data_IF_985816933601
#
_entry.id   IF_985816933601
#
_cell.length_a   1.000
_cell.length_b   1.000
_cell.length_c   1.000
_cell.angle_alpha   90.00
_cell.angle_beta   90.00
_cell.angle_gamma   90.00
#
_symmetry.space_group_name_H-M   'P 1'
#
loop_
_entity.id
_entity.type
_entity.pdbx_description
1 polymer ?
#
# COMPACT_ATOMS: atom_id res chain seq x y z
N UNK A 1 48.68 -19.39 61.40
CA UNK A 1 47.77 -18.68 61.06
C UNK A 1 46.76 -19.49 60.22
N UNK A 2 45.81 -20.27 60.97
CA UNK A 2 43.96 -19.55 60.50
C UNK A 2 44.26 -19.03 59.15
N UNK A 3 42.53 -18.86 58.62
CA UNK A 3 41.49 -19.85 58.78
C UNK A 3 40.86 -19.83 57.04
N UNK A 4 39.77 -20.53 56.67
CA UNK A 4 39.47 -22.22 56.79
C UNK A 4 38.93 -22.41 55.23
N UNK A 5 37.78 -23.50 55.92
CA UNK A 5 36.75 -24.46 54.82
C UNK A 5 35.53 -23.75 55.11
N UNK A 6 34.19 -24.33 54.44
CA UNK A 6 34.11 -25.25 53.46
C UNK A 6 33.17 -24.93 52.45
N UNK A 7 32.10 -25.91 51.18
CA UNK A 7 32.04 -26.99 51.14
C UNK A 7 30.96 -27.17 49.79
N UNK A 8 30.66 -28.55 49.28
CA UNK A 8 30.15 -29.16 48.70
C UNK A 8 29.15 -29.61 49.81
N UNK A 9 27.98 -30.01 49.02
CA UNK A 9 27.46 -31.73 49.08
C UNK A 9 27.65 -32.52 47.73
N UNK A 10 27.87 -33.74 47.32
CA UNK A 10 27.51 -34.56 46.26
C UNK A 10 26.52 -35.13 46.10
N UNK A 11 25.95 -35.75 45.13
CA UNK A 11 24.95 -36.88 45.01
C UNK A 11 25.14 -37.76 43.87
N UNK A 12 25.41 -38.89 43.64
CA UNK A 12 24.94 -39.59 42.98
C UNK A 12 24.08 -40.18 43.10
N UNK A 13 23.22 -40.13 41.51
CA UNK A 13 22.51 -41.53 41.26
C UNK A 13 22.35 -42.55 39.85
N UNK A 14 22.55 -43.40 39.72
CA UNK A 14 22.36 -44.06 38.53
C UNK A 14 21.06 -45.23 39.02
N UNK A 15 20.25 -45.56 37.81
CA UNK A 15 19.94 -46.23 37.49
C UNK A 15 18.91 -46.37 36.06
N UNK A 16 19.32 -47.25 35.01
CA UNK A 16 18.22 -47.96 34.07
C UNK A 16 17.06 -48.43 34.79
N UNK A 17 15.59 -48.19 33.96
CA UNK A 17 15.12 -49.44 33.97
C UNK A 17 14.54 -49.09 32.15
N UNK A 18 13.94 -49.81 31.74
CA UNK A 18 13.00 -50.68 30.68
C UNK A 18 11.96 -50.93 31.25
N UNK A 19 11.00 -50.55 30.55
CA UNK A 19 9.67 -52.00 30.67
C UNK A 19 8.55 -51.41 29.82
N UNK A 20 8.24 -52.55 28.74
CA UNK A 20 7.46 -52.57 27.69
C UNK A 20 6.67 -53.58 28.03
N UNK A 21 4.57 -52.96 27.84
CA UNK A 21 4.26 -53.74 27.42
C UNK A 21 2.60 -53.38 26.89
N UNK A 22 2.18 -54.15 25.19
CA UNK A 22 0.76 -54.05 25.37
C UNK A 22 -0.30 -53.63 25.96
N UNK A 23 -1.34 -52.88 25.24
CA UNK A 23 -2.61 -53.50 24.32
C UNK A 23 -4.07 -53.08 24.98
N UNK A 24 -4.96 -53.44 24.45
CA UNK A 24 -5.53 -53.41 23.22
C UNK A 24 -6.08 -52.59 21.99
N UNK A 25 -6.41 -52.80 20.55
CA UNK A 25 -7.60 -52.57 19.84
C UNK A 25 -8.92 -52.76 20.40
N UNK A 26 -10.07 -51.78 20.18
CA UNK A 26 -11.27 -52.51 19.44
C UNK A 26 -11.24 -51.87 17.95
N UNK A 27 -11.64 -52.74 17.17
CA UNK A 27 -12.33 -52.39 16.06
C UNK A 27 -14.33 -52.64 15.56
N UNK A 28 -14.72 -51.45 15.50
CA UNK A 28 -16.19 -52.42 14.99
C UNK A 28 -16.73 -51.57 13.43
N UNK A 29 -17.13 -52.43 12.26
CA UNK A 29 -17.28 -52.29 11.14
C UNK A 29 -18.44 -51.46 10.69
N UNK A 30 -18.49 -50.98 9.37
CA UNK A 30 -20.15 -51.02 8.90
C UNK A 30 -19.86 -51.05 7.05
N UNK A 31 -20.88 -51.92 6.46
CA UNK A 31 -21.01 -52.35 5.20
C UNK A 31 -20.89 -51.22 3.93
N UNK A 32 -20.27 -52.61 3.04
CA UNK A 32 -20.66 -51.45 1.58
C UNK A 32 -22.16 -52.19 0.55
N UNK A 33 -22.38 -51.20 0.01
CA UNK A 33 -22.75 -51.79 -1.25
C UNK A 33 -23.68 -50.83 -2.35
N UNK A 34 -23.58 -51.41 -3.87
CA UNK A 34 -24.24 -50.82 -5.15
C UNK A 34 -24.89 -48.94 -5.01
N UNK A 35 -24.52 -48.58 -6.06
CA UNK A 35 -23.84 -49.43 -7.62
C UNK A 35 -25.91 -48.75 -8.31
N UNK A 36 -25.90 -47.21 -9.30
CA UNK A 36 -27.00 -47.89 -10.33
C UNK A 36 -26.25 -46.08 -11.29
N UNK A 37 -25.93 -46.80 -12.75
CA UNK A 37 -25.90 -46.06 -13.47
C UNK A 37 -27.33 -45.66 -14.35
N UNK A 38 -28.01 -44.91 -15.27
CA UNK A 38 -28.60 -44.50 -16.36
C UNK A 38 -28.70 -42.81 -16.51
N UNK A 39 -28.23 -42.88 -17.75
CA UNK A 39 -29.04 -42.59 -19.66
C UNK A 39 -30.02 -41.02 -19.37
N UNK A 40 -29.17 -40.59 -20.48
CA UNK A 40 -30.05 -38.93 -21.40
C UNK A 40 -31.19 -40.02 -22.00
N UNK A 41 -31.46 -39.27 -23.56
CA UNK A 41 -30.78 -37.90 -24.00
C UNK A 41 -31.85 -37.03 -23.40
N UNK A 42 -31.65 -35.63 -24.53
CA UNK A 42 -32.47 -35.29 -26.08
C UNK A 42 -31.73 -34.16 -26.98
N UNK A 43 -31.77 -34.00 -27.81
CA UNK A 43 -31.30 -33.00 -29.00
C UNK A 43 -31.90 -32.35 -28.85
N UNK A 44 -31.15 -30.85 -29.18
CA UNK A 44 -30.93 -29.78 -30.60
C UNK A 44 -32.86 -28.92 -31.23
N UNK A 45 -32.57 -28.22 -31.73
CA UNK A 45 -31.30 -27.27 -32.42
C UNK A 45 -31.47 -25.80 -32.19
N UNK A 46 -29.99 -24.72 -33.12
CA UNK A 46 -29.92 -23.54 -33.50
C UNK A 46 -31.01 -23.09 -34.13
N UNK A 47 -31.68 -21.94 -34.30
CA UNK A 47 -31.26 -21.02 -35.93
C UNK A 47 -30.08 -20.00 -35.92
N UNK A 48 -29.30 -20.07 -36.64
CA UNK A 48 -28.26 -19.14 -37.05
C UNK A 48 -29.19 -17.88 -38.34
N UNK A 49 -29.57 -16.68 -38.12
CA UNK A 49 -29.92 -15.58 -38.79
C UNK A 49 -28.78 -14.99 -39.38
N UNK A 50 -29.04 -15.04 -40.90
CA UNK A 50 -27.99 -14.78 -41.81
C UNK A 50 -28.79 -13.36 -42.35
N UNK A 51 -28.51 -12.34 -42.37
CA UNK A 51 -29.25 -11.37 -43.68
C UNK A 51 -27.62 -10.29 -44.04
N UNK A 52 -27.67 -10.49 -45.41
CA UNK A 52 -26.46 -9.81 -46.95
C UNK A 52 -27.03 -8.75 -47.43
N UNK A 53 -26.28 -8.12 -48.14
CA UNK A 53 -27.07 -7.12 -48.92
C UNK A 53 -26.91 -5.62 -48.12
N UNK A 54 -26.62 -4.78 -48.78
CA UNK A 54 -26.44 -3.94 -50.13
C UNK A 54 -24.68 -3.54 -50.68
N UNK A 55 -24.80 -3.78 -51.60
CA UNK A 55 -23.33 -3.14 -52.20
C UNK A 55 -24.19 -1.97 -53.21
N UNK A 56 -22.93 -1.03 -53.36
CA UNK A 56 -22.54 0.01 -54.60
C UNK A 56 -22.85 1.19 -54.30
N UNK A 57 -22.01 2.09 -54.68
CA UNK A 57 -21.74 3.05 -55.66
C UNK A 57 -22.43 4.64 -55.32
N UNK A 58 -21.98 6.04 -56.09
CA UNK A 58 -20.88 5.86 -57.06
C UNK A 58 -20.31 7.47 -56.52
N UNK A 59 -19.66 7.62 -57.46
CA UNK A 59 -18.51 9.06 -57.61
C UNK A 59 -19.51 10.23 -57.44
N UNK A 60 -18.90 11.58 -57.44
CA UNK A 60 -18.96 12.59 -57.93
C UNK A 60 -17.71 13.44 -57.83
N UNK A 61 -17.19 13.91 -58.73
CA UNK A 61 -16.24 15.03 -58.55
C UNK A 61 -17.08 16.11 -59.51
N UNK A 62 -16.94 17.50 -58.67
CA UNK A 62 -17.32 18.82 -59.45
C UNK A 62 -16.49 20.04 -59.03
N UNK A 63 -15.95 20.88 -59.69
CA UNK A 63 -15.08 21.98 -59.68
C UNK A 63 -15.86 23.18 -59.84
N UNK A 64 -15.68 23.71 -58.85
CA UNK A 64 -16.48 25.67 -59.27
C UNK A 64 -15.24 26.34 -59.16
N UNK A 65 -14.53 27.24 -60.37
CA UNK A 65 -14.03 28.08 -60.51
C UNK A 65 -14.60 29.32 -60.19
N UNK A 66 -14.31 30.06 -59.36
CA UNK A 66 -15.07 31.07 -58.95
C UNK A 66 -13.99 32.88 -59.04
N UNK A 67 -13.91 33.04 -60.12
CA UNK A 67 -12.93 34.35 -60.41
C UNK A 67 -13.89 35.49 -60.18
N UNK A 68 -13.21 36.50 -58.97
CA UNK A 68 -13.63 37.77 -58.21
C UNK A 68 -12.87 38.08 -58.24
N UNK A 69 -12.23 39.69 -59.17
CA UNK A 69 -11.43 40.74 -58.91
C UNK A 69 -11.71 41.87 -57.83
N UNK A 70 -10.89 41.77 -56.53
CA UNK A 70 -11.42 42.21 -55.40
C UNK A 70 -9.96 43.60 -55.49
N UNK A 71 -10.37 44.43 -55.24
CA UNK A 71 -9.49 45.66 -55.38
C UNK A 71 -8.57 46.00 -54.43
N UNK A 72 -7.18 46.42 -54.58
CA UNK A 72 -6.14 46.85 -53.58
C UNK A 72 -6.62 48.25 -53.17
N UNK A 73 -6.80 47.88 -52.15
CA UNK A 73 -6.87 49.46 -50.53
C UNK A 73 -6.28 48.71 -49.82
N UNK A 74 -5.07 49.97 -49.72
CA UNK A 74 -4.24 49.84 -48.48
C UNK A 74 -4.85 49.89 -47.26
N UNK A 75 -4.73 48.60 -46.43
CA UNK A 75 -5.16 48.73 -45.12
C UNK A 75 -3.81 48.85 -43.91
N UNK A 76 -4.25 49.93 -42.83
CA UNK A 76 -3.07 50.35 -42.00
C UNK A 76 -2.94 49.11 -40.30
N UNK A 77 -1.66 48.72 -40.54
CA UNK A 77 -1.33 48.27 -38.83
C UNK A 77 -2.12 47.37 -38.69
N UNK A 78 -1.98 45.97 -39.24
CA UNK A 78 -2.78 44.54 -38.34
C UNK A 78 -1.96 44.55 -37.29
N UNK A 79 -2.49 44.20 -35.86
CA UNK A 79 -1.82 43.71 -34.42
C UNK A 79 -1.35 42.68 -34.81
N UNK A 80 -0.32 42.15 -34.21
CA UNK A 80 0.25 40.55 -33.98
C UNK A 80 -1.17 39.71 -33.35
N UNK A 81 -1.33 38.56 -34.22
CA UNK A 81 -1.91 37.67 -33.72
C UNK A 81 -1.26 37.38 -32.25
N UNK A 82 -2.18 36.58 -31.46
CA UNK A 82 -2.00 36.03 -30.39
C UNK A 82 -1.33 34.56 -30.48
N UNK A 83 0.12 34.60 -30.46
CA UNK A 83 0.40 33.06 -30.33
C UNK A 83 -0.53 31.90 -29.77
N UNK A 84 -0.45 31.25 -30.93
CA UNK A 84 -1.29 29.89 -29.91
C UNK A 84 -0.51 29.47 -28.65
N UNK A 85 -1.04 29.56 -27.73
CA UNK A 85 -0.44 28.90 -26.71
C UNK A 85 -0.77 27.07 -27.15
N UNK A 86 0.57 26.81 -27.12
CA UNK A 86 0.70 25.26 -27.32
C UNK A 86 0.01 24.57 -25.15
N UNK A 87 -0.74 23.68 -25.96
CA UNK A 87 -1.08 23.06 -24.05
C UNK A 87 0.25 23.02 -24.04
N UNK A 88 0.25 23.16 -22.36
CA UNK A 88 0.84 22.56 -21.63
C UNK A 88 1.17 22.06 -21.39
N UNK A 89 2.28 21.06 -21.26
CA UNK A 89 2.22 19.72 -21.09
C UNK A 89 1.54 19.35 -19.72
N UNK A 90 0.83 18.44 -19.45
CA UNK A 90 0.27 17.61 -18.56
C UNK A 90 1.28 16.99 -17.58
N UNK A 91 0.84 18.18 -16.51
CA UNK A 91 2.58 17.95 -15.53
C UNK A 91 2.71 16.59 -15.16
N UNK A 92 4.05 16.71 -15.46
CA UNK A 92 4.61 15.59 -15.13
C UNK A 92 4.72 15.13 -14.03
N UNK A 93 3.85 13.20 -13.38
CA UNK A 93 3.56 13.99 -11.51
C UNK A 93 5.28 14.08 -11.16
N UNK A 94 4.77 14.87 -10.29
CA UNK A 94 5.51 15.32 -9.32
C UNK A 94 6.60 13.97 -8.61
N UNK A 95 7.60 13.94 -8.44
CA UNK A 95 8.26 12.96 -7.62
C UNK A 95 7.85 12.72 -6.40
N UNK A 96 6.99 11.78 -6.12
CA UNK A 96 6.64 11.71 -4.03
C UNK A 96 7.65 10.46 -3.83
N UNK A 97 8.36 11.56 -2.98
CA UNK A 97 9.58 10.47 -2.16
C UNK A 97 8.50 10.27 -0.90
N UNK A 98 8.93 9.01 -0.91
CA UNK A 98 7.88 8.50 0.98
C UNK A 98 8.16 7.02 1.10
N UNK A 99 8.21 7.29 2.38
CA UNK A 99 7.88 5.69 2.85
C UNK A 99 6.98 5.67 3.58
N UNK A 100 5.62 4.40 3.66
CA UNK A 100 4.75 3.74 3.89
C UNK A 100 4.20 2.42 4.04
N UNK A 101 3.45 2.16 5.17
CA UNK A 101 3.16 0.83 5.32
C UNK A 101 1.88 1.08 5.23
N UNK A 102 1.35 -0.13 4.96
CA UNK A 102 0.33 -0.68 4.83
C UNK A 102 -0.33 -1.71 5.75
N UNK A 103 -1.10 -2.06 6.50
CA UNK A 103 -1.62 -3.04 7.48
C UNK A 103 -2.66 -3.29 8.06
N UNK A 104 -3.25 -4.74 8.39
CA UNK A 104 -4.29 -5.14 8.98
C UNK A 104 -4.48 -5.63 10.04
N UNK A 105 -5.30 -5.86 10.96
CA UNK A 105 -5.56 -6.56 11.98
C UNK A 105 -6.83 -7.01 12.06
N UNK A 106 -7.06 -8.53 11.69
CA UNK A 106 -7.99 -9.39 11.44
C UNK A 106 -8.96 -9.42 12.57
N UNK A 107 -8.66 -9.77 13.50
CA UNK A 107 -8.98 -9.91 14.91
C UNK A 107 -9.87 -8.84 15.53
N UNK A 108 -9.42 -7.61 14.78
CA UNK A 108 -10.40 -6.05 15.92
C UNK A 108 -11.01 -5.46 14.35
N UNK A 109 -10.50 -5.76 13.39
CA UNK A 109 -11.45 -5.82 12.02
C UNK A 109 -11.22 -4.63 11.06
N UNK A 110 -9.89 -4.12 11.94
CA UNK A 110 -9.04 -2.60 11.32
C UNK A 110 -7.91 -3.03 10.01
N UNK A 111 -7.92 -1.87 9.38
CA UNK A 111 -7.17 -1.74 8.05
C UNK A 111 -6.37 -0.54 8.46
N UNK A 112 -5.51 -0.26 8.27
CA UNK A 112 -4.71 0.96 8.71
C UNK A 112 -3.55 0.86 7.34
N UNK A 113 -3.46 2.43 7.17
CA UNK A 113 -1.78 2.45 6.48
C UNK A 113 -1.26 4.03 7.40
N UNK A 114 -0.24 4.30 6.76
CA UNK A 114 0.59 5.55 7.65
C UNK A 114 1.94 5.88 6.47
N UNK A 115 2.00 7.27 6.36
CA UNK A 115 3.10 7.95 5.71
C UNK A 115 4.06 9.00 5.89
N UNK A 116 5.30 9.06 5.13
CA UNK A 116 5.52 9.91 5.72
C UNK A 116 6.64 10.69 4.55
N UNK A 117 7.27 12.30 4.21
CA UNK A 117 7.58 12.71 3.09
C UNK A 117 8.27 14.03 3.41
N UNK A 118 9.06 14.55 2.36
CA UNK A 118 9.56 15.78 2.25
C UNK A 118 8.40 16.36 0.50
N UNK A 119 7.41 15.86 1.28
CA UNK A 119 5.74 16.48 0.46
C UNK A 119 4.77 16.87 0.82
N UNK A 120 4.20 18.05 0.48
CA UNK A 120 2.76 18.59 1.22
C UNK A 120 2.00 17.21 1.46
N UNK A 121 1.77 17.78 2.89
CA UNK A 121 -0.31 16.93 2.89
C UNK A 121 -0.08 15.57 2.99
N UNK A 122 1.32 14.81 2.52
CA UNK A 122 1.36 13.06 2.54
C UNK A 122 0.12 12.40 2.73
N UNK A 123 0.07 12.59 4.56
CA UNK A 123 -0.67 11.86 4.89
C UNK A 123 -2.54 12.03 4.16
N UNK A 124 -2.91 13.06 3.27
CA UNK A 124 -4.31 13.24 2.76
C UNK A 124 -3.96 12.29 1.76
N UNK A 125 -3.24 12.48 0.90
CA UNK A 125 -3.02 12.14 -0.61
C UNK A 125 -2.53 10.59 -0.54
N UNK A 126 -1.85 10.10 -0.10
CA UNK A 126 -1.06 8.71 -0.42
C UNK A 126 -2.12 7.30 0.54
N UNK A 127 -2.45 7.44 1.57
CA UNK A 127 -3.17 6.50 1.90
C UNK A 127 -4.61 6.36 2.23
N UNK A 128 -4.38 5.14 1.74
CA UNK A 128 -6.42 4.91 1.04
C UNK A 128 -6.60 3.42 2.06
N UNK A 129 -7.74 3.15 2.81
CA UNK A 129 -8.42 2.77 3.84
C UNK A 129 -10.15 2.21 3.52
N UNK A 130 -10.30 1.23 3.58
CA UNK A 130 -11.78 0.25 3.85
C UNK A 130 -12.25 -0.33 4.44
N UNK A 131 -13.10 -0.14 5.37
CA UNK A 131 -13.53 -0.64 6.83
C UNK A 131 -13.92 -2.05 6.11
N UNK A 132 -13.20 -3.22 6.36
CA UNK A 132 -13.75 -4.59 6.06
C UNK A 132 -12.99 -5.14 4.55
N UNK A 133 -12.62 -4.30 4.28
CA UNK A 133 -11.76 -4.95 3.00
C UNK A 133 -10.07 -4.78 2.51
N UNK A 134 -9.60 -3.56 3.51
CA UNK A 134 -8.34 -3.67 3.37
C UNK A 134 -7.33 -2.07 3.24
N UNK A 135 -6.72 -1.89 2.75
CA UNK A 135 -5.33 -0.88 2.63
C UNK A 135 -4.76 -0.54 1.47
N UNK A 136 -4.38 0.60 1.30
CA UNK A 136 -3.71 0.88 -0.39
C UNK A 136 -2.75 2.23 0.14
N UNK A 137 -2.09 2.02 -0.52
CA UNK A 137 -1.38 3.31 -1.00
C UNK A 137 -0.23 2.99 -2.48
N UNK A 138 -0.93 4.25 -3.06
CA UNK A 138 0.26 4.76 -4.35
C UNK A 138 0.85 5.40 -4.18
N UNK A 139 2.38 5.58 -4.27
CA UNK A 139 3.44 6.76 -4.42
C UNK A 139 4.38 6.80 -5.78
N UNK A 140 5.58 7.43 -5.40
CA UNK A 140 6.45 8.04 -6.02
C UNK A 140 5.94 8.68 -7.50
N UNK A 141 5.58 7.97 -8.52
CA UNK A 141 5.16 8.88 -9.63
C UNK A 141 3.40 8.15 -9.20
N UNK A 142 2.63 8.69 -8.14
CA UNK A 142 1.30 8.93 -7.47
C UNK A 142 0.19 8.82 -8.70
N UNK A 143 -0.94 8.24 -8.84
CA UNK A 143 -2.26 8.15 -9.21
C UNK A 143 -3.22 8.16 -8.42
N UNK A 144 -4.18 9.46 -8.09
CA UNK A 144 -5.06 9.36 -6.90
C UNK A 144 -6.30 8.64 -7.28
N UNK A 145 -6.71 8.51 -8.81
CA UNK A 145 -8.16 7.47 -9.05
C UNK A 145 -8.02 6.14 -8.88
N UNK A 146 -6.16 5.66 -8.59
CA UNK A 146 -6.29 3.64 -8.38
C UNK A 146 -6.85 4.28 -6.71
N UNK A 147 -7.37 5.37 -5.65
CA UNK A 147 -7.16 4.33 -4.55
C UNK A 147 -8.50 3.39 -4.33
N UNK A 148 -9.52 4.75 -4.79
CA UNK A 148 -11.11 3.96 -4.51
C UNK A 148 -10.88 2.43 -5.38
N UNK A 149 -9.89 2.82 -6.91
CA UNK A 149 -10.31 1.65 -7.86
C UNK A 149 -9.67 0.13 -7.31
N UNK A 150 -8.35 0.60 -6.31
CA UNK A 150 -8.04 -0.55 -5.71
C UNK A 150 -8.63 -0.98 -5.00
N UNK A 151 -9.64 -0.38 -3.89
CA UNK A 151 -10.46 -1.04 -2.63
C UNK A 151 -11.94 -1.41 -3.49
N UNK A 152 -12.48 -1.00 -4.23
CA UNK A 152 -13.27 -1.61 -4.69
C UNK A 152 -13.09 -2.69 -5.50
N UNK A 153 -12.11 -3.30 -6.36
CA UNK A 153 -11.54 -4.54 -6.96
C UNK A 153 -11.43 -5.33 -5.78
N UNK A 154 -10.63 -5.13 -4.68
CA UNK A 154 -10.46 -5.78 -3.52
C UNK A 154 -12.00 -5.94 -3.03
N UNK A 155 -12.75 -5.35 -2.95
CA UNK A 155 -13.77 -5.53 -2.13
C UNK A 155 -14.29 -6.40 -2.53
N UNK A 156 -14.34 -6.30 -4.03
CA UNK A 156 -14.92 -7.18 -5.38
C UNK A 156 -14.23 -8.67 -4.80
N UNK A 157 -13.05 -8.57 -3.95
CA UNK A 157 -12.61 -9.98 -3.80
C UNK A 157 -11.27 -10.41 -4.72
N UNK A 158 -11.35 -9.80 -5.38
CA UNK A 158 -9.92 -10.00 -6.53
C UNK A 158 -8.49 -9.75 -5.47
N UNK A 159 -7.35 -11.23 -5.86
CA UNK A 159 -6.37 -10.91 -4.95
C UNK A 159 -5.58 -9.71 -4.94
N UNK A 160 -4.67 -9.30 -4.24
CA UNK A 160 -4.27 -7.86 -4.38
C UNK A 160 -3.29 -7.93 -5.64
N UNK A 161 -2.45 -9.13 -6.04
CA UNK A 161 -1.60 -8.93 -7.05
C UNK A 161 -2.67 -8.82 -8.02
N UNK A 162 -3.52 -9.35 -8.25
CA UNK A 162 -4.76 -9.10 -9.32
C UNK A 162 -5.02 -7.92 -9.28
N UNK A 163 -5.52 -6.95 -8.79
CA UNK A 163 -5.87 -5.92 -8.92
C UNK A 163 -4.71 -5.16 -9.04
N UNK A 164 -3.23 -4.88 -8.91
CA UNK A 164 -2.23 -4.49 -9.17
C UNK A 164 -2.07 -4.48 -10.32
N UNK A 165 -2.07 -5.81 -11.03
CA UNK A 165 -1.47 -5.71 -12.25
C UNK A 165 -2.90 -5.37 -13.15
N UNK A 166 -4.52 -5.22 -12.65
CA UNK A 166 -5.18 -4.69 -13.59
C UNK A 166 -5.03 -3.41 -13.62
N UNK A 167 -4.56 -2.47 -12.71
CA UNK A 167 -4.28 -1.17 -12.62
C UNK A 167 -2.80 -0.76 -13.69
N UNK A 168 -1.66 -1.51 -13.68
CA UNK A 168 -0.16 -1.50 -14.27
C UNK A 168 -0.40 -1.87 -15.65
N UNK A 169 -1.47 -2.64 -15.92
CA UNK A 169 -1.55 -3.39 -17.51
C UNK A 169 -1.35 -2.34 -18.43
N UNK A 170 -2.19 -1.07 -18.78
CA UNK A 170 -2.04 0.19 -19.65
C UNK A 170 -1.47 1.24 -19.36
N UNK A 171 -0.60 1.10 -18.34
CA UNK A 171 -0.49 2.55 -18.14
C UNK A 171 0.93 2.78 -18.54
N UNK A 172 1.94 3.81 -19.08
CA UNK A 172 2.73 3.71 -19.50
C UNK A 172 3.61 4.19 -18.86
N UNK A 173 3.28 4.48 -17.64
CA UNK A 173 4.52 5.31 -16.05
C UNK A 173 4.24 4.10 -15.37
N UNK A 174 4.18 2.90 -15.73
CA UNK A 174 4.38 1.78 -14.32
C UNK A 174 5.28 1.53 -13.79
N UNK A 175 6.51 1.47 -14.66
CA UNK A 175 7.60 1.36 -14.14
C UNK A 175 8.68 2.49 -13.33
N UNK A 176 7.73 4.05 -12.97
CA UNK A 176 7.68 4.60 -12.11
C UNK A 176 7.00 4.63 -11.21
N UNK A 177 5.99 4.06 -10.75
CA UNK A 177 5.08 3.83 -10.07
C UNK A 177 5.64 3.15 -8.58
N UNK A 178 5.36 3.22 -7.07
CA UNK A 178 5.24 2.51 -6.26
C UNK A 178 3.96 2.34 -5.52
N UNK A 179 3.50 1.09 -5.66
CA UNK A 179 2.53 0.77 -4.91
C UNK A 179 2.35 -0.51 -3.50
N UNK A 180 1.14 -1.06 -2.80
CA UNK A 180 1.39 -1.65 -1.72
C UNK A 180 -0.20 -1.75 -1.80
N UNK A 181 -0.45 -2.68 -1.65
CA UNK A 181 -1.90 -3.28 -0.88
C UNK A 181 -2.16 -4.67 -0.04
N UNK A 182 -2.81 -4.45 0.84
CA UNK A 182 -3.75 -5.67 1.60
C UNK A 182 -4.36 -5.66 2.02
N UNK A 183 -5.00 -6.91 1.66
CA UNK A 183 -6.66 -6.97 2.03
C UNK A 183 -6.84 -7.52 3.52
N UNK A 184 -7.61 -7.58 4.04
CA UNK A 184 -8.40 -8.02 5.25
C UNK A 184 -8.02 -9.67 5.85
N UNK A 185 -7.37 -10.39 4.96
CA UNK A 185 -6.69 -11.64 5.13
C UNK A 185 -5.65 -11.77 5.46
N UNK A 186 -4.90 -10.74 4.98
CA UNK A 186 -3.11 -10.38 5.27
C UNK A 186 -2.40 -10.78 3.88
N UNK A 187 -3.45 -10.91 2.48
CA UNK A 187 -2.56 -11.22 1.41
C UNK A 187 -1.77 -9.53 1.39
N UNK A 188 -1.00 -9.96 0.45
CA UNK A 188 -0.19 -8.52 0.20
C UNK A 188 0.35 -8.89 -1.06
N UNK A 189 0.08 -7.58 -1.59
CA UNK A 189 1.15 -7.40 -3.25
C UNK A 189 1.86 -5.57 -3.24
N UNK A 190 2.84 -5.73 -3.63
CA UNK A 190 3.93 -4.62 -4.08
C UNK A 190 3.79 -4.55 -5.53
N UNK A 191 4.39 -3.06 -5.65
CA UNK A 191 4.61 -2.99 -6.93
C UNK A 191 5.81 -1.96 -7.07
N UNK A 192 6.82 -2.06 -7.48
CA UNK A 192 8.23 -1.45 -7.25
C UNK A 192 8.33 -0.60 -8.59
N UNK A 193 9.30 0.52 -8.60
CA UNK A 193 9.71 1.25 -10.20
C UNK A 193 10.88 0.42 -10.14
N UNK A 194 11.15 0.07 -11.24
CA UNK A 194 12.18 -0.18 -12.19
C UNK A 194 13.12 0.82 -12.93
N UNK A 195 12.42 1.59 -13.41
CA UNK A 195 12.88 2.91 -14.25
C UNK A 195 12.92 4.24 -13.03
N UNK A 196 13.00 4.23 -12.26
CA UNK A 196 13.47 5.43 -10.71
C UNK A 196 14.34 5.84 -11.57
N UNK A 197 14.29 7.22 -11.34
CA UNK A 197 15.97 8.01 -11.71
C UNK A 197 16.56 8.25 -10.86
N UNK A 198 17.77 8.48 -11.08
CA UNK A 198 18.84 8.41 -10.20
C UNK A 198 19.15 9.26 -9.18
N UNK A 199 18.09 10.66 -8.95
CA UNK A 199 17.49 11.17 -7.89
C UNK A 199 16.90 10.64 -6.50
N UNK A 200 16.22 9.46 -7.24
CA UNK A 200 15.66 8.21 -6.20
C UNK A 200 16.46 7.47 -5.08
N UNK A 201 17.59 7.55 -5.37
CA UNK A 201 18.69 6.76 -4.51
C UNK A 201 18.50 5.74 -4.06
N UNK A 202 17.06 5.24 -3.37
CA UNK A 202 17.07 3.70 -3.21
C UNK A 202 15.49 3.56 -2.93
N UNK A 203 14.97 2.78 -2.98
CA UNK A 203 13.71 2.06 -3.07
C UNK A 203 13.27 1.13 -3.31
N UNK A 204 12.56 0.48 -2.73
CA UNK A 204 11.80 -1.25 -2.32
C UNK A 204 10.61 -1.41 -1.23
N UNK A 205 10.66 -2.43 -0.82
CA UNK A 205 9.57 -3.16 0.13
C UNK A 205 9.65 -4.39 1.32
N UNK A 206 9.34 -4.62 1.77
CA UNK A 206 9.27 -5.14 2.84
C UNK A 206 7.74 -5.79 3.31
N UNK A 207 7.77 -7.20 3.60
CA UNK A 207 6.08 -7.61 3.45
C UNK A 207 6.22 -8.49 4.77
N UNK A 208 5.38 -8.60 5.76
CA UNK A 208 5.40 -9.56 6.86
C UNK A 208 3.79 -9.73 6.76
N UNK A 209 3.82 -10.51 8.44
CA UNK A 209 2.26 -11.17 8.78
C UNK A 209 1.55 -9.84 9.15
N UNK A 210 0.23 -10.16 8.16
CA UNK A 210 -0.43 -8.47 8.27
C UNK A 210 -0.01 -7.45 7.80
N UNK A 211 1.00 -7.03 6.92
CA UNK A 211 1.69 -5.84 6.59
C UNK A 211 2.54 -5.66 5.30
N UNK A 212 2.50 -4.56 4.73
CA UNK A 212 3.71 -4.10 3.93
C UNK A 212 4.20 -2.96 4.56
N UNK A 213 5.62 -2.67 4.02
CA UNK A 213 6.67 -1.49 4.55
C UNK A 213 6.82 -1.36 3.07
N UNK A 214 7.20 0.15 2.54
CA UNK A 214 7.36 0.23 1.40
C UNK A 214 8.16 1.56 1.37
N UNK A 215 9.29 1.91 0.16
CA UNK A 215 9.22 3.51 0.30
C UNK A 215 10.29 3.37 -1.03
N UNK A 216 10.41 5.20 -1.44
CA UNK A 216 11.70 5.51 -2.74
C UNK A 216 11.84 6.29 -1.82
N UNK A 217 12.78 6.91 -3.08
CA UNK A 217 14.06 8.10 -2.66
C UNK A 217 14.06 8.40 -1.12
N UNK A 218 14.46 7.15 -0.75
CA UNK A 218 14.73 6.87 1.21
C UNK A 218 16.32 7.30 1.00
N UNK A 219 16.33 7.88 1.93
CA UNK A 219 18.54 7.58 2.47
C UNK A 219 19.19 6.00 2.15
N UNK A 220 18.16 5.23 2.49
CA UNK A 220 19.07 3.77 2.10
C UNK A 220 17.80 2.28 2.96
N UNK A 221 18.59 1.25 2.68
CA UNK A 221 17.80 0.13 3.06
C UNK A 221 17.05 0.03 3.96
N UNK A 222 17.60 0.36 5.16
CA UNK A 222 17.88 0.41 6.49
C UNK A 222 16.23 1.18 6.92
N UNK A 223 15.70 1.96 6.32
CA UNK A 223 14.31 3.07 6.57
C UNK A 223 13.31 1.98 6.06
N UNK A 224 13.06 0.66 5.14
CA UNK A 224 12.02 -0.28 5.37
C UNK A 224 12.59 -1.43 6.19
N UNK A 225 13.89 -1.63 6.27
CA UNK A 225 13.94 -3.22 7.70
C UNK A 225 13.24 -2.98 8.89
N UNK A 226 13.71 -1.35 9.48
CA UNK A 226 13.55 -0.70 10.67
C UNK A 226 11.76 -0.32 11.11
N UNK A 227 11.38 0.02 9.90
CA UNK A 227 9.97 0.37 9.58
C UNK A 227 9.33 -1.29 10.03
N UNK A 228 9.67 -2.69 9.00
CA UNK A 228 9.27 -3.63 9.24
C UNK A 228 9.00 -4.01 10.90
N UNK A 229 10.60 -4.34 10.95
CA UNK A 229 11.02 -4.23 12.81
C UNK A 229 10.02 -4.12 14.02
N UNK A 230 9.74 -2.52 13.45
CA UNK A 230 9.44 -1.96 14.47
C UNK A 230 7.75 -2.06 14.50
N UNK A 231 7.43 -2.68 13.54
CA UNK A 231 6.32 -2.87 13.72
C UNK A 231 5.85 -4.18 14.47
N UNK A 232 6.26 -5.17 13.84
CA UNK A 232 6.68 -6.91 14.70
C UNK A 232 7.08 -6.49 16.08
N UNK A 233 7.86 -6.10 16.67
CA UNK A 233 8.43 -5.90 17.55
C UNK A 233 7.30 -4.88 18.57
N UNK A 234 6.74 -4.68 18.09
CA UNK A 234 5.20 -3.12 19.00
C UNK A 234 4.41 -4.25 19.07
N UNK A 235 3.73 -4.50 20.79
CA UNK A 235 2.29 -4.57 20.76
C UNK A 235 1.49 -3.16 20.89
N UNK A 236 0.13 -3.76 20.99
CA UNK A 236 -0.75 -2.51 21.13
C UNK A 236 -2.17 -2.88 20.05
N UNK A 237 -2.10 -1.72 19.72
CA UNK A 237 -3.42 -1.66 18.76
C UNK A 237 -2.76 -1.58 17.17
N UNK A 238 -3.42 -1.28 15.78
CA UNK A 238 -2.97 -1.43 14.61
C UNK A 238 -2.40 0.35 15.00
N UNK A 239 -2.98 0.94 15.38
CA UNK A 239 -2.43 2.29 15.11
C UNK A 239 -1.08 2.29 15.77
N UNK A 240 -0.83 1.90 16.84
CA UNK A 240 0.19 2.19 18.02
C UNK A 240 1.38 1.53 16.71
N UNK A 241 1.45 0.62 16.48
CA UNK A 241 2.40 -0.03 15.57
C UNK A 241 2.51 0.21 14.19
N UNK A 242 1.51 1.03 13.44
CA UNK A 242 1.86 1.77 12.66
C UNK A 242 2.56 3.28 12.52
N UNK A 243 1.69 3.84 13.98
CA UNK A 243 3.05 5.33 14.15
C UNK A 243 4.53 4.59 14.53
N UNK A 244 4.68 3.54 15.36
CA UNK A 244 6.08 2.53 15.30
C UNK A 244 6.84 2.54 14.54
N UNK A 245 6.36 2.07 13.27
CA UNK A 245 7.19 1.87 12.04
C UNK A 245 7.46 3.20 11.36
N UNK A 246 6.50 3.86 11.40
CA UNK A 246 6.83 6.01 10.76
C UNK A 246 8.15 6.75 11.80
N UNK A 247 8.13 6.03 12.92
CA UNK A 247 9.03 6.85 13.76
C UNK A 247 10.37 6.02 13.40
N UNK A 248 10.19 4.60 13.53
CA UNK A 248 11.62 3.90 13.45
C UNK A 248 12.55 4.35 11.68
N UNK A 249 11.44 4.30 10.82
CA UNK A 249 11.61 4.58 9.35
C UNK A 249 12.09 6.27 9.39
N UNK A 250 11.62 6.88 9.58
CA UNK A 250 12.27 8.34 9.75
C UNK A 250 13.22 8.41 10.65
N UNK A 251 13.88 7.65 11.30
CA UNK A 251 14.77 7.44 12.39
C UNK A 251 16.02 6.70 11.60
N UNK A 252 15.90 5.72 11.11
CA UNK A 252 16.30 5.47 10.38
C UNK A 252 16.67 6.19 8.88
N UNK A 253 16.51 7.20 8.78
CA UNK A 253 16.91 8.08 7.36
C UNK A 253 15.52 9.11 6.85
N UNK A 254 14.70 8.26 6.92
CA UNK A 254 13.53 8.32 6.11
C UNK A 254 13.70 8.82 4.67
N UNK A 255 12.58 9.56 3.90
CA UNK A 255 12.76 10.59 2.91
C UNK A 255 14.44 11.48 2.37
N UNK A 256 14.97 11.17 1.94
CA UNK A 256 16.85 11.85 2.28
C UNK A 256 16.54 13.51 1.87
N UNK A 257 15.63 13.69 1.37
CA UNK A 257 15.74 14.92 0.81
C UNK A 257 15.16 15.93 2.17
N UNK A 258 14.88 15.17 3.17
CA UNK A 258 13.96 15.72 4.41
C UNK A 258 12.69 15.11 4.93
N UNK A 259 12.26 16.11 5.59
CA UNK A 259 10.70 15.64 6.39
C UNK A 259 9.99 16.73 6.11
N UNK A 260 8.76 17.02 5.60
CA UNK A 260 7.45 18.29 5.43
C UNK A 260 6.30 17.80 5.86
N UNK A 261 5.96 16.36 5.41
CA UNK A 261 4.26 15.82 6.13
C UNK A 261 4.61 14.40 6.77
N UNK A 262 3.69 14.22 7.42
CA UNK A 262 3.24 12.77 7.50
C UNK A 262 1.82 12.52 8.05
N UNK A 263 1.19 11.44 7.96
CA UNK A 263 0.25 10.81 8.99
C UNK A 263 -0.19 9.52 8.42
N UNK A 264 -1.71 9.36 9.37
CA UNK A 264 -1.87 7.67 9.25
C UNK A 264 -3.65 7.92 9.25
N UNK A 265 -4.10 6.83 8.58
CA UNK A 265 -5.72 7.02 8.25
C UNK A 265 -5.83 5.17 8.65
N UNK A 266 -7.23 5.00 9.40
CA UNK A 266 -7.32 3.58 9.84
C UNK A 266 -9.16 3.49 9.52
N UNK A 267 -9.25 2.63 9.50
CA UNK A 267 -10.88 2.06 8.91
C UNK A 267 -11.39 0.76 9.66
N UNK A 268 -12.36 0.88 10.74
CA UNK A 268 -12.68 -0.54 11.14
C UNK A 268 -14.35 -0.81 10.98
N UNK A 269 -14.45 -2.57 10.42
CA UNK A 269 -15.43 -2.73 10.49
C UNK A 269 -16.42 -2.85 11.29
N UNK A 270 -17.72 -1.96 10.63
CA UNK A 270 -18.52 -1.77 11.62
C UNK A 270 -19.03 -0.46 11.19
N UNK A 271 -17.47 0.71 10.91
CA UNK A 271 -17.53 1.79 11.35
C UNK A 271 -17.08 2.80 10.07
N UNK A 272 -17.80 3.66 9.88
CA UNK A 272 -18.03 4.40 8.11
C UNK A 272 -16.39 5.53 8.09
N UNK A 273 -16.23 5.17 6.57
CA UNK A 273 -15.35 6.05 6.41
C UNK A 273 -13.84 5.71 6.83
N UNK A 274 -13.21 6.50 7.14
CA UNK A 274 -11.71 6.46 7.95
C UNK A 274 -12.61 6.84 9.35
N UNK A 275 -12.36 6.07 10.49
CA UNK A 275 -12.47 5.78 11.16
C UNK A 275 -11.27 6.49 12.41
N UNK A 276 -10.72 6.43 11.78
CA UNK A 276 -9.40 7.44 12.47
C UNK A 276 -8.37 7.79 11.96
N UNK A 277 -8.15 9.49 11.85
CA UNK A 277 -6.72 10.20 11.07
C UNK A 277 -6.04 11.17 11.83
N UNK A 278 -4.77 11.08 11.85
CA UNK A 278 -4.12 12.19 11.99
C UNK A 278 -3.02 12.26 11.05
N UNK A 279 -2.93 13.76 10.90
CA UNK A 279 -2.26 14.19 10.21
C UNK A 279 -1.25 16.01 10.44
N UNK A 280 -0.04 16.09 9.80
CA UNK A 280 0.98 16.86 10.17
C UNK A 280 1.39 17.28 8.29
N UNK A 281 0.54 18.25 7.92
CA UNK A 281 0.54 18.37 6.18
C UNK A 281 1.67 19.65 6.11
N UNK A 282 2.51 20.08 6.86
CA UNK A 282 4.02 20.69 7.09
C UNK A 282 4.58 21.19 8.52
N UNK A 283 5.24 20.81 8.34
CA UNK A 283 6.92 20.52 9.78
C UNK A 283 7.75 19.84 8.93
N UNK A 284 8.84 20.57 9.54
CA UNK A 284 10.13 19.87 9.39
C UNK A 284 10.61 18.69 10.41
N UNK A 285 9.67 18.53 11.46
CA UNK A 285 9.87 16.94 12.02
C UNK A 285 8.73 16.44 11.86
N UNK A 286 8.19 16.32 10.95
CA UNK A 286 6.58 15.83 10.82
C UNK A 286 6.29 14.87 11.55
N UNK A 287 7.14 14.07 11.55
CA UNK A 287 6.48 12.73 12.39
C UNK A 287 6.88 12.60 13.60
N UNK A 288 7.53 13.45 14.16
CA UNK A 288 7.36 13.57 15.74
C UNK A 288 6.11 14.64 15.96
N UNK A 289 5.93 15.61 15.11
CA UNK A 289 4.85 16.40 14.97
C UNK A 289 3.68 15.29 15.24
N UNK A 290 3.57 14.62 14.58
CA UNK A 290 2.64 12.93 14.32
C UNK A 290 2.69 12.69 15.47
N UNK A 291 3.57 12.31 16.21
CA UNK A 291 3.30 11.52 17.47
C UNK A 291 3.45 12.25 18.34
N UNK A 292 3.53 13.39 18.65
CA UNK A 292 2.70 14.21 19.28
C UNK A 292 0.97 14.26 19.41
N UNK A 293 0.68 14.57 18.31
CA UNK A 293 -0.73 14.36 17.95
C UNK A 293 -1.55 13.23 18.29
N UNK A 294 -0.98 11.67 17.86
CA UNK A 294 -1.08 10.85 18.27
C UNK A 294 -1.13 10.44 19.85
N UNK A 295 -0.54 10.90 20.32
CA UNK A 295 -0.48 10.68 21.96
C UNK A 295 -1.44 11.77 22.41
N UNK A 296 -1.44 13.23 22.36
CA UNK A 296 -2.64 14.03 22.78
C UNK A 296 -3.81 13.39 22.40
N UNK A 297 -3.74 12.61 21.04
CA UNK A 297 -5.45 12.47 20.95
C UNK A 297 -6.24 11.23 21.57
N UNK A 298 -7.52 11.48 22.15
CA UNK A 298 -8.09 10.68 22.81
C UNK A 298 -9.38 9.43 21.71
N UNK A 299 -8.85 8.78 21.54
CA UNK A 299 -9.61 7.70 20.67
C UNK A 299 -9.83 6.16 20.85
N UNK A 300 -10.51 5.52 20.25
CA UNK A 300 -10.40 3.87 20.79
C UNK A 300 -9.79 3.64 19.89
N UNK A 301 -9.44 4.16 18.87
CA UNK A 301 -8.10 3.20 17.74
C UNK A 301 -6.85 3.04 18.50
N UNK A 302 -6.19 3.49 19.86
CA UNK A 302 -5.17 3.53 20.38
C UNK A 302 -5.01 2.36 21.25
N UNK A 303 -6.48 1.21 21.35
CA UNK A 303 -6.59 0.05 22.18
C UNK A 303 -6.97 0.89 23.57
N UNK A 304 -5.80 0.16 24.73
CA UNK A 304 -6.11 0.02 25.87
C UNK A 304 -4.95 1.20 25.89
N UNK A 305 -4.32 2.16 25.42
CA UNK A 305 -3.15 3.00 26.08
C UNK A 305 -3.52 4.35 26.43
N UNK A 306 -3.82 4.86 27.27
CA UNK A 306 -4.79 6.23 27.62
C UNK A 306 -3.96 7.31 27.16
N UNK A 307 -2.81 7.75 26.78
CA UNK A 307 -1.74 8.50 26.89
C UNK A 307 -0.69 8.77 27.52
N UNK A 308 0.16 10.37 27.04
CA UNK A 308 1.50 9.94 27.81
C UNK A 308 2.34 9.77 27.11
N UNK A 309 3.00 8.59 27.59
CA UNK A 309 3.90 8.59 26.05
C UNK A 309 3.74 6.70 25.55
N UNK A 310 4.39 7.19 24.19
CA UNK A 310 3.89 6.09 23.27
C UNK A 310 4.34 4.54 24.27
N UNK A 311 3.43 3.61 23.45
CA UNK A 311 3.99 2.30 24.05
C UNK A 311 4.68 1.25 23.47
N UNK A 312 5.54 2.05 22.44
CA UNK A 312 6.78 1.65 21.64
C UNK A 312 8.00 2.26 22.51
N UNK A 313 9.71 1.72 22.17
CA UNK A 313 10.40 2.75 22.52
C UNK A 313 11.20 3.09 21.40
N UNK A 314 11.08 4.51 21.67
CA UNK A 314 11.96 5.49 20.73
C UNK A 314 12.97 5.05 19.88
N UNK A 315 12.96 4.29 18.54
CA UNK A 315 14.54 3.76 18.31
C UNK A 315 15.78 4.16 18.36
N UNK A 316 15.23 5.92 18.15
CA UNK A 316 16.62 6.70 18.43
C UNK A 316 16.64 8.21 18.63
N UNK A 317 16.26 8.16 20.43
CA UNK A 317 16.19 9.33 21.26
C UNK A 317 17.27 10.70 20.30
N UNK A 318 18.68 10.04 20.56
CA UNK A 318 19.81 10.84 20.01
C UNK A 318 19.49 11.40 17.93
N UNK A 319 18.24 11.55 18.04
CA UNK A 319 17.57 11.45 16.52
C UNK A 319 18.73 12.24 15.14
N UNK A 320 19.22 12.49 14.55
CA UNK A 320 20.44 13.10 14.00
C UNK A 320 19.58 14.23 13.23
N UNK A 321 20.13 15.65 13.82
CA UNK A 321 19.41 16.37 13.64
C UNK A 321 19.08 16.98 12.11
N UNK A 322 18.54 17.53 11.77
CA UNK A 322 18.23 18.24 10.10
C UNK A 322 19.14 18.77 9.70
N UNK A 323 20.11 18.57 8.42
CA UNK A 323 21.05 19.06 8.01
C UNK A 323 20.34 20.02 7.42
N UNK A 324 20.60 21.55 7.65
CA UNK A 324 19.83 23.12 7.37
C UNK A 324 20.57 22.92 6.05
N UNK A 325 19.92 23.49 5.48
CA UNK A 325 20.86 23.94 4.20
C UNK A 325 21.14 25.25 3.61
#
# INVERSE_FOLDING_TARGET
MTLFCPGRPRSRFSTQSRLDCHGPRRQQPLSASSSRARRGPTSSPIPVNTSRNIMLHTTTRLAWLLLVLVTISANPSAAPAPKSARPAPASAGSITATFSIVAVDPKTGECGAAVASKYPAVGKVVPYVQAGVGAFCTQHYHHPPWGDQALRALGEGLAPEKVLGNLLANDPRRELRQLAIIDMTGRVANHNPSAAPARSRYWGAQSGRFYSCQGNTLAGRRVISEMARAYEDTEGSLADRLMAALVAGDCAGGDHRGRLAAGIKIAKKGQRGTWFQVHVDKSDDAVVDLLRKYVATDHAAKGKWPGGRPPFRHPCPDRPGLKKK
#
